data_IF_757045815095
#
_entry.id   IF_757045815095
#
_cell.length_a   1.000
_cell.length_b   1.000
_cell.length_c   1.000
_cell.angle_alpha   90.00
_cell.angle_beta   90.00
_cell.angle_gamma   90.00
#
_symmetry.space_group_name_H-M   'P 1'
#
loop_
_entity.id
_entity.type
_entity.pdbx_description
1 polymer ?
#
# COMPACT_ATOMS: atom_id res chain seq x y z
N UNK A 1 -9.09 11.82 -4.04
CA UNK A 1 -7.39 12.59 -3.39
C UNK A 1 -6.24 12.11 -4.12
N UNK A 2 -6.06 13.35 -4.40
CA UNK A 2 -4.66 13.19 -5.63
C UNK A 2 -3.30 13.19 -4.83
N UNK A 3 -3.11 13.32 -3.41
CA UNK A 3 -1.73 13.24 -2.31
C UNK A 3 -2.15 12.73 -1.73
N UNK A 4 -1.74 11.79 -0.75
CA UNK A 4 -2.64 11.21 0.53
C UNK A 4 -1.01 11.67 1.42
N UNK A 5 -0.01 11.63 0.88
CA UNK A 5 1.32 12.11 1.68
C UNK A 5 1.63 12.65 1.08
N UNK A 6 1.40 14.16 1.65
CA UNK A 6 1.57 15.58 1.64
C UNK A 6 3.36 15.71 1.81
N UNK A 7 3.78 15.61 2.57
CA UNK A 7 4.65 15.85 3.68
C UNK A 7 6.11 14.54 3.23
N UNK A 8 5.75 13.33 3.06
CA UNK A 8 6.63 12.58 2.11
C UNK A 8 6.78 13.06 0.50
N UNK A 9 5.70 13.97 0.19
CA UNK A 9 6.00 14.22 -1.23
C UNK A 9 6.76 15.67 -1.52
N UNK A 10 6.34 16.26 -0.62
CA UNK A 10 6.73 17.38 -0.73
C UNK A 10 8.80 17.39 -0.07
N UNK A 11 9.23 16.20 1.09
CA UNK A 11 10.36 15.79 0.94
C UNK A 11 10.93 15.26 -0.11
N UNK A 12 10.32 14.06 -1.34
CA UNK A 12 10.86 13.84 -1.97
C UNK A 12 11.62 14.98 -3.54
N UNK A 13 10.89 16.10 -3.23
CA UNK A 13 10.94 17.16 -4.05
C UNK A 13 12.48 17.97 -3.34
N UNK A 14 12.65 18.37 -2.32
CA UNK A 14 13.54 19.11 -1.41
C UNK A 14 14.89 18.18 -1.09
N UNK A 15 14.92 16.97 -0.83
CA UNK A 15 15.76 16.43 -0.05
C UNK A 15 15.99 15.03 -0.43
N UNK A 16 15.00 14.18 -1.05
CA UNK A 16 15.46 12.65 -0.87
C UNK A 16 14.42 12.17 -1.64
N UNK A 17 14.78 12.12 -3.22
CA UNK A 17 13.90 11.74 -4.25
C UNK A 17 13.41 10.21 -4.02
N UNK A 18 13.73 9.60 -3.27
CA UNK A 18 13.27 7.84 -3.00
C UNK A 18 12.80 7.83 -1.66
N UNK A 19 12.15 8.97 -1.58
CA UNK A 19 11.49 8.75 0.42
C UNK A 19 10.34 8.31 -0.41
N UNK A 20 9.60 7.29 0.59
CA UNK A 20 8.33 6.73 0.89
C UNK A 20 7.37 7.07 1.55
N UNK A 21 8.29 7.03 3.00
CA UNK A 21 7.25 7.14 4.25
C UNK A 21 6.51 8.38 4.54
N UNK A 22 5.82 8.37 5.58
CA UNK A 22 5.43 9.88 6.05
C UNK A 22 6.42 10.37 6.74
N UNK A 23 6.18 11.60 7.54
CA UNK A 23 7.79 12.49 8.51
C UNK A 23 7.49 12.20 9.67
N UNK A 24 6.49 11.40 10.70
CA UNK A 24 6.26 11.59 11.70
C UNK A 24 7.65 10.63 12.32
N UNK A 25 7.52 11.24 13.96
CA UNK A 25 9.30 10.94 14.32
C UNK A 25 8.99 10.04 15.24
N UNK A 26 10.03 8.80 15.63
CA UNK A 26 9.89 7.65 16.27
C UNK A 26 11.26 6.66 16.65
N UNK A 27 11.63 7.10 18.30
CA UNK A 27 12.57 6.82 18.93
C UNK A 27 12.44 5.17 18.58
N UNK A 28 13.41 4.70 17.51
CA UNK A 28 14.06 3.71 18.24
C UNK A 28 15.18 3.17 19.14
N UNK A 29 14.33 2.18 20.27
CA UNK A 29 15.35 1.92 21.30
C UNK A 29 16.65 1.37 21.30
N UNK A 30 17.42 1.55 21.68
CA UNK A 30 18.55 0.25 21.75
C UNK A 30 18.29 -1.43 21.82
N UNK A 31 18.50 -2.40 21.79
CA UNK A 31 18.16 -3.56 21.60
C UNK A 31 18.38 -3.91 23.65
N UNK A 32 17.57 -4.38 23.64
CA UNK A 32 17.31 -4.40 25.32
C UNK A 32 17.63 -5.70 25.78
N UNK A 33 17.81 -6.39 25.27
CA UNK A 33 17.38 -8.14 26.08
C UNK A 33 18.65 -8.36 26.48
N UNK A 34 18.93 -9.20 27.29
CA UNK A 34 19.42 -10.07 28.07
C UNK A 34 20.89 -10.33 27.91
N UNK A 35 21.44 -10.69 26.53
CA UNK A 35 22.14 -10.97 25.70
C UNK A 35 22.55 -9.93 25.66
N UNK A 36 22.30 -8.98 24.64
CA UNK A 36 22.62 -7.31 24.19
C UNK A 36 23.23 -6.06 25.92
N UNK A 37 22.54 -6.75 26.96
CA UNK A 37 22.70 -6.22 28.55
C UNK A 37 23.69 -6.53 28.81
N UNK A 38 23.78 -8.08 28.91
CA UNK A 38 25.56 -9.10 28.81
C UNK A 38 26.66 -8.07 28.54
N UNK A 39 26.24 -8.08 26.98
CA UNK A 39 27.33 -7.44 26.06
C UNK A 39 27.58 -5.81 26.20
N UNK A 40 26.67 -5.09 26.80
CA UNK A 40 26.59 -3.71 26.81
C UNK A 40 27.05 -3.37 28.47
N UNK A 41 27.26 -4.19 29.36
CA UNK A 41 27.78 -4.34 30.61
C UNK A 41 29.63 -4.79 30.44
N UNK A 42 30.07 -5.33 29.19
CA UNK A 42 31.16 -5.90 29.14
C UNK A 42 31.68 -4.72 28.13
N UNK A 43 31.28 -4.38 27.69
CA UNK A 43 31.75 -2.75 26.60
C UNK A 43 31.08 -1.31 26.82
N UNK A 44 30.79 -1.15 28.41
CA UNK A 44 30.50 -0.01 28.33
C UNK A 44 29.71 1.03 27.97
N UNK A 45 29.16 0.32 26.48
CA UNK A 45 28.80 1.41 25.24
C UNK A 45 26.91 1.19 25.41
N UNK A 46 26.65 1.85 25.71
CA UNK A 46 24.81 1.59 25.83
C UNK A 46 24.86 2.63 24.20
N UNK A 47 24.15 1.58 23.12
CA UNK A 47 24.06 2.54 21.99
C UNK A 47 22.54 3.38 22.02
N UNK A 48 23.25 4.43 21.31
CA UNK A 48 22.33 5.88 21.52
C UNK A 48 20.64 5.50 21.22
N UNK A 49 19.45 6.14 21.58
CA UNK A 49 18.43 6.68 21.08
C UNK A 49 18.59 6.80 19.67
N UNK A 50 18.42 6.25 18.48
CA UNK A 50 17.88 6.52 17.25
C UNK A 50 16.78 7.19 16.98
N UNK A 51 16.60 8.57 16.30
CA UNK A 51 15.37 8.93 15.73
C UNK A 51 14.91 8.52 14.78
N UNK A 52 14.34 8.09 14.49
CA UNK A 52 13.95 7.59 12.85
C UNK A 52 12.34 8.13 12.39
N UNK A 53 12.78 8.39 11.18
CA UNK A 53 11.47 9.11 10.68
C UNK A 53 10.46 8.28 9.63
N UNK A 54 8.95 8.31 9.99
CA UNK A 54 7.92 7.99 8.77
C UNK A 54 7.68 6.40 8.89
N UNK A 55 6.54 6.18 8.77
CA UNK A 55 5.80 5.31 8.67
C UNK A 55 5.30 5.18 7.45
N UNK A 56 5.57 3.34 6.93
CA UNK A 56 5.23 2.82 5.58
C UNK A 56 3.56 3.38 5.90
N UNK A 57 3.01 4.16 5.34
CA UNK A 57 1.12 3.91 5.06
C UNK A 57 0.92 3.21 4.18
N UNK A 58 1.75 2.03 3.79
CA UNK A 58 1.16 1.28 2.82
C UNK A 58 1.04 -0.15 3.89
N UNK A 59 1.24 0.10 5.34
CA UNK A 59 1.39 -0.96 6.04
C UNK A 59 0.42 -0.66 7.76
N UNK A 60 0.04 0.16 7.59
CA UNK A 60 -0.48 1.56 8.75
C UNK A 60 -1.83 1.40 8.50
N UNK A 61 -2.55 0.22 8.22
CA UNK A 61 -4.51 0.26 8.37
C UNK A 61 -4.44 -1.00 9.11
N UNK A 62 -5.66 -1.38 9.89
CA UNK A 62 -5.91 -1.97 10.48
C UNK A 62 -6.52 -3.33 9.32
N UNK A 63 -5.63 -4.16 9.09
CA UNK A 63 -5.97 -5.41 9.14
C UNK A 63 -4.57 -6.60 8.62
N UNK A 64 -4.26 -7.20 9.70
CA UNK A 64 -3.82 -8.07 10.06
C UNK A 64 -1.75 -7.18 9.85
N UNK A 65 -2.31 -6.14 10.89
CA UNK A 65 -1.24 -5.08 10.91
C UNK A 65 -0.32 -6.01 12.18
N UNK A 66 0.64 -5.50 11.72
CA UNK A 66 2.54 -5.76 12.06
C UNK A 66 2.44 -7.07 12.12
N UNK A 67 1.81 -7.59 11.01
CA UNK A 67 2.49 -9.51 10.57
C UNK A 67 2.93 -9.33 9.39
N UNK A 68 3.20 -10.43 8.72
CA UNK A 68 4.33 -10.52 7.69
C UNK A 68 3.91 -9.76 6.63
N UNK A 69 5.33 -9.18 5.58
CA UNK A 69 4.95 -8.33 5.30
C UNK A 69 5.59 -6.36 6.01
N UNK A 70 5.44 -6.64 6.81
CA UNK A 70 5.75 -5.32 7.85
C UNK A 70 6.26 -5.26 8.99
N UNK A 71 6.92 -3.97 8.95
CA UNK A 71 8.14 -4.24 10.15
C UNK A 71 7.58 -3.09 11.69
N UNK A 72 7.64 -3.74 12.70
CA UNK A 72 7.66 -2.46 14.12
C UNK A 72 9.01 -1.96 14.09
N UNK A 73 10.33 -2.26 13.61
CA UNK A 73 11.03 -1.46 13.83
C UNK A 73 11.17 -0.10 13.48
N UNK A 74 11.28 1.24 14.04
CA UNK A 74 11.06 2.79 13.21
C UNK A 74 11.77 3.07 12.22
N UNK A 75 13.14 2.39 12.48
CA UNK A 75 14.14 2.88 11.44
C UNK A 75 13.96 1.82 9.99
N UNK A 76 12.87 1.00 9.83
CA UNK A 76 12.78 -0.10 8.78
C UNK A 76 12.17 1.09 7.57
N UNK A 77 12.20 0.06 6.38
CA UNK A 77 11.47 0.81 5.43
C UNK A 77 9.82 0.80 5.37
N UNK A 78 9.70 -0.84 5.88
CA UNK A 78 8.43 -1.16 5.91
C UNK A 78 7.57 -0.92 7.32
N UNK A 79 8.23 0.26 7.84
CA UNK A 79 8.06 0.10 9.45
C UNK A 79 6.68 0.80 9.15
N UNK A 80 5.70 -0.27 9.93
CA UNK A 80 3.47 -0.27 10.34
C UNK A 80 3.68 1.05 11.19
N UNK A 81 4.41 1.40 11.53
CA UNK A 81 4.01 2.35 12.95
C UNK A 81 3.91 1.95 14.17
N UNK A 82 3.18 2.89 15.52
CA UNK A 82 3.21 2.66 16.30
C UNK A 82 1.80 1.40 16.68
N UNK A 83 0.79 1.67 15.94
CA UNK A 83 -0.44 1.52 15.72
C UNK A 83 -0.91 1.49 14.72
N UNK A 84 -1.63 0.35 14.19
CA UNK A 84 -2.94 0.96 13.67
C UNK A 84 -3.19 2.11 13.09
N UNK A 85 -3.25 2.83 12.13
CA UNK A 85 -3.98 4.34 11.98
C UNK A 85 -3.36 5.43 12.29
N UNK A 86 -1.94 4.90 13.19
CA UNK A 86 -1.49 5.89 14.11
C UNK A 86 -0.74 7.39 13.00
N UNK A 87 -0.87 6.80 11.68
CA UNK A 87 -0.68 8.66 11.14
C UNK A 87 -1.79 8.89 10.60
N UNK A 88 -1.77 10.42 10.57
CA UNK A 88 -3.18 11.35 10.55
C UNK A 88 -3.21 11.16 8.80
N UNK A 89 -2.56 11.10 7.97
CA UNK A 89 -3.22 10.51 7.01
C UNK A 89 -3.98 9.21 6.81
N UNK A 90 -3.62 8.30 7.07
CA UNK A 90 -4.03 7.02 7.07
C UNK A 90 -5.20 6.74 7.50
N UNK A 91 -5.07 7.56 9.22
CA UNK A 91 -6.54 8.02 10.19
C UNK A 91 -7.52 8.79 9.19
N UNK A 92 -7.29 9.48 8.80
CA UNK A 92 -8.18 10.67 7.93
C UNK A 92 -8.98 9.87 7.10
N UNK A 93 -8.04 9.11 6.36
CA UNK A 93 -8.92 8.10 5.39
C UNK A 93 -9.89 7.21 5.89
N UNK A 94 -9.08 6.18 6.65
CA UNK A 94 -10.09 5.59 7.66
C UNK A 94 -11.08 6.26 8.23
N UNK A 95 -11.29 7.23 8.53
CA UNK A 95 -12.42 7.88 8.97
C UNK A 95 -13.33 8.27 8.25
N UNK A 96 -12.95 8.68 6.89
CA UNK A 96 -13.82 8.96 6.62
C UNK A 96 -14.65 7.31 5.46
N UNK A 97 -13.53 6.37 5.14
CA UNK A 97 -14.35 5.29 5.16
C UNK A 97 -15.53 4.77 5.75
N UNK A 98 -15.04 4.86 6.97
CA UNK A 98 -16.15 4.41 8.05
C UNK A 98 -17.45 5.10 8.17
N UNK A 99 -16.92 6.58 7.73
CA UNK A 99 -18.31 7.13 7.54
C UNK A 99 -19.18 6.90 6.60
N UNK A 100 -18.50 6.86 5.34
CA UNK A 100 -19.04 6.76 3.93
C UNK A 100 -19.53 5.64 4.01
N UNK A 101 -19.39 4.25 4.76
CA UNK A 101 -19.67 2.90 4.19
C UNK A 101 -20.64 2.56 3.59
N UNK A 102 -21.65 3.30 3.57
CA UNK A 102 -22.64 2.75 2.48
C UNK A 102 -22.69 4.09 1.02
N UNK A 103 -21.99 4.68 0.64
CA UNK A 103 -21.86 5.60 -0.47
C UNK A 103 -20.95 5.55 -0.91
N UNK A 104 -20.05 4.03 -1.28
CA UNK A 104 -18.26 4.55 -1.33
C UNK A 104 -17.81 3.03 -2.30
N UNK A 105 -17.56 3.23 -3.40
CA UNK A 105 -16.99 2.10 -4.45
C UNK A 105 -15.27 2.66 -4.28
N UNK A 106 -14.68 2.13 -3.98
CA UNK A 106 -13.02 2.69 -3.36
C UNK A 106 -11.96 1.81 -4.49
N UNK A 107 -10.83 2.45 -4.84
CA UNK A 107 -9.61 1.66 -5.77
C UNK A 107 -8.53 2.57 -5.77
N UNK A 108 -7.47 2.31 -5.28
CA UNK A 108 -6.64 2.39 -5.39
C UNK A 108 -5.62 2.28 -6.62
N UNK A 109 -4.23 3.05 -6.44
CA UNK A 109 -4.08 3.58 -8.43
C UNK A 109 -2.92 2.62 -8.78
N UNK A 110 -2.58 2.29 -10.12
CA UNK A 110 -1.79 1.39 -10.79
C UNK A 110 -1.38 -0.09 -11.72
N UNK A 111 0.10 -0.63 -12.16
CA UNK A 111 0.11 -1.82 -13.09
C UNK A 111 -0.49 -3.17 -12.46
N UNK A 112 -0.97 -3.72 -11.34
CA UNK A 112 -1.21 -4.52 -11.25
C UNK A 112 -2.59 -4.32 -10.37
N UNK A 113 -3.58 -5.42 -11.33
CA UNK A 113 -4.87 -4.74 -10.52
C UNK A 113 -4.83 -6.39 -9.36
N UNK A 114 -4.82 -5.98 -7.73
CA UNK A 114 -4.71 -7.09 -7.15
C UNK A 114 -5.89 -6.82 -5.92
N UNK A 115 -6.45 -8.22 -5.23
CA UNK A 115 -7.29 -8.39 -4.69
C UNK A 115 -7.02 -8.49 -3.26
N UNK A 116 -7.21 -8.07 -2.21
CA UNK A 116 -6.81 -8.98 -0.91
C UNK A 116 -7.42 -10.34 -0.86
N UNK A 117 -6.46 -11.13 -0.15
CA UNK A 117 -7.08 -12.43 0.03
C UNK A 117 -7.69 -12.74 1.67
N UNK A 118 -8.43 -12.89 2.56
CA UNK A 118 -8.94 -12.96 3.90
C UNK A 118 -7.82 -14.84 4.70
N UNK A 119 -6.98 -14.46 5.03
CA UNK A 119 -6.79 -15.22 5.98
C UNK A 119 -7.45 -15.96 7.17
N UNK A 120 -7.46 -17.50 6.72
CA UNK A 120 -9.01 -18.23 7.98
C UNK A 120 -10.17 -18.20 7.44
N UNK A 121 -10.62 -17.30 6.41
CA UNK A 121 -12.37 -17.72 5.81
C UNK A 121 -11.91 -19.01 4.93
N UNK A 122 -13.04 -20.00 4.90
CA UNK A 122 -13.28 -20.68 4.36
C UNK A 122 -13.45 -19.97 2.66
N UNK A 123 -12.85 -20.13 1.99
CA UNK A 123 -12.48 -19.60 0.44
C UNK A 123 -13.62 -18.98 0.31
N UNK A 124 -14.04 -17.75 -0.40
CA UNK A 124 -15.24 -17.47 -0.95
C UNK A 124 -15.19 -17.09 -2.28
N UNK A 125 -15.35 -18.19 -2.83
CA UNK A 125 -14.41 -18.61 -4.60
C UNK A 125 -15.89 -17.53 -5.13
N UNK A 126 -16.56 -17.12 -4.95
CA UNK A 126 -17.83 -16.66 -6.04
C UNK A 126 -16.99 -14.88 -5.56
N UNK A 127 -16.83 -14.31 -4.92
CA UNK A 127 -16.31 -12.99 -4.77
C UNK A 127 -14.83 -12.50 -4.90
N UNK A 128 -14.08 -14.14 -5.15
CA UNK A 128 -12.67 -13.44 -5.94
C UNK A 128 -12.96 -13.62 -7.78
N UNK A 129 -14.04 -14.64 -7.95
CA UNK A 129 -14.18 -14.61 -9.37
C UNK A 129 -15.08 -13.32 -10.00
N UNK A 130 -15.83 -12.59 -9.35
CA UNK A 130 -16.59 -11.31 -9.09
C UNK A 130 -14.57 -10.34 -9.30
N UNK A 131 -14.02 -10.56 -8.43
CA UNK A 131 -12.95 -9.43 -8.14
C UNK A 131 -11.75 -9.50 -9.45
N UNK A 132 -12.00 -10.59 -10.05
CA UNK A 132 -11.02 -11.40 -11.34
C UNK A 132 -11.41 -10.77 -12.72
N UNK A 133 -12.56 -10.97 -12.98
CA UNK A 133 -13.94 -10.62 -13.66
C UNK A 133 -13.38 -8.71 -13.87
N UNK A 134 -14.44 -8.28 -13.32
CA UNK A 134 -13.90 -6.98 -13.18
C UNK A 134 -12.64 -6.24 -13.28
N UNK A 135 -11.84 -6.76 -12.92
CA UNK A 135 -10.11 -6.88 -13.23
C UNK A 135 -9.66 -6.78 -14.73
N UNK A 136 -10.14 -8.13 -15.08
CA UNK A 136 -9.75 -8.52 -16.47
C UNK A 136 -10.43 -7.79 -17.32
N UNK A 137 -11.96 -7.45 -17.15
CA UNK A 137 -12.49 -6.57 -17.99
C UNK A 137 -11.94 -5.23 -18.36
N UNK A 138 -11.61 -4.08 -17.01
CA UNK A 138 -10.98 -2.89 -17.26
C UNK A 138 -9.11 -3.42 -18.35
N UNK A 139 -8.69 -4.69 -17.93
CA UNK A 139 -7.21 -4.80 -18.56
C UNK A 139 -7.57 -5.10 -20.03
N UNK A 140 -8.58 -5.54 -20.14
CA UNK A 140 -9.37 -6.21 -21.82
C UNK A 140 -10.04 -5.08 -22.51
N UNK A 141 -10.58 -3.77 -21.61
CA UNK A 141 -10.80 -2.50 -22.02
C UNK A 141 -9.79 -1.85 -22.66
N UNK A 142 -9.05 -1.95 -21.84
CA UNK A 142 -7.41 -0.87 -22.31
C UNK A 142 -6.90 -1.59 -23.55
N UNK A 143 -7.33 -2.53 -23.72
CA UNK A 143 -6.36 -3.63 -24.98
C UNK A 143 -7.28 -3.49 -26.06
N UNK A 144 -9.10 -3.34 -26.08
CA UNK A 144 -9.58 -3.17 -26.88
C UNK A 144 -9.67 -1.32 -27.54
N UNK A 145 -8.85 -0.51 -26.61
CA UNK A 145 -8.60 0.74 -26.92
C UNK A 145 -7.41 1.02 -27.72
N UNK A 146 -6.71 -0.50 -27.92
CA UNK A 146 -5.33 -0.13 -28.82
C UNK A 146 -4.00 0.00 -28.07
N UNK A 147 -4.45 -0.09 -26.64
CA UNK A 147 -3.21 0.75 -25.88
C UNK A 147 -1.56 -0.65 -25.89
N UNK A 148 -0.35 -0.30 -25.74
CA UNK A 148 0.71 -0.85 -25.76
C UNK A 148 0.68 -1.62 -24.86
N UNK A 149 0.64 -1.30 -23.29
CA UNK A 149 0.49 -1.59 -22.08
C UNK A 149 0.25 -3.05 -21.61
N UNK A 150 1.08 -3.64 -21.19
CA UNK A 150 0.13 -5.23 -20.24
C UNK A 150 -0.02 -5.17 -18.98
N UNK A 151 -0.62 -4.66 -18.42
CA UNK A 151 -1.15 -4.34 -17.23
C UNK A 151 -1.31 -6.21 -16.82
N UNK A 152 -1.09 -6.57 -15.73
CA UNK A 152 -1.15 -7.75 -15.63
C UNK A 152 -2.26 -7.92 -14.24
N UNK A 153 -3.49 -8.95 -14.49
CA UNK A 153 -4.38 -8.52 -13.09
C UNK A 153 -3.39 -9.93 -12.13
N UNK A 154 -3.20 -9.76 -10.75
CA UNK A 154 -2.73 -10.44 -10.25
C UNK A 154 -3.31 -11.30 -9.22
N UNK A 155 -3.68 -12.45 -9.06
CA UNK A 155 -4.26 -12.94 -8.50
C UNK A 155 -3.88 -13.68 -7.09
N UNK A 156 -2.47 -13.57 -7.61
CA UNK A 156 -1.37 -14.73 -6.15
C UNK A 156 -1.26 -14.37 -5.11
N UNK A 157 -1.64 -15.26 -4.12
CA UNK A 157 -1.84 -15.41 -2.57
C UNK A 157 -0.47 -14.54 -2.63
N UNK A 158 0.84 -15.23 -2.79
CA UNK A 158 2.18 -14.85 -2.75
C UNK A 158 2.34 -13.15 -2.48
N UNK A 159 1.43 -11.93 -3.71
CA UNK A 159 1.66 -10.38 -2.85
C UNK A 159 0.47 -10.22 -2.04
N UNK A 160 -0.28 -11.19 -2.13
CA UNK A 160 -1.48 -10.45 -1.21
C UNK A 160 -1.33 -10.98 0.34
N UNK A 161 -0.89 -11.74 0.54
CA UNK A 161 -1.31 -12.59 1.78
C UNK A 161 0.50 -12.11 2.44
N UNK A 162 1.47 -11.57 1.64
CA UNK A 162 2.75 -11.14 2.14
C UNK A 162 2.47 -9.74 2.82
N UNK A 163 1.27 -9.17 2.59
CA UNK A 163 1.10 -7.81 2.97
C UNK A 163 -0.07 -7.32 4.01
N UNK A 164 0.90 -6.80 5.29
CA UNK A 164 0.00 -7.05 6.41
C UNK A 164 -0.26 -5.06 6.51
N UNK A 165 -1.08 -4.62 6.90
CA UNK A 165 -1.80 -3.54 7.00
C UNK A 165 -1.94 -2.48 5.73
N UNK A 166 -2.26 -3.00 4.71
CA UNK A 166 -2.68 -2.80 3.55
C UNK A 166 -4.18 -1.99 3.57
N UNK A 167 -4.62 -0.92 3.14
CA UNK A 167 -5.52 -0.39 2.87
C UNK A 167 -6.68 -0.64 1.80
N UNK A 168 -6.59 -1.53 0.87
CA UNK A 168 -7.28 -2.22 0.43
C UNK A 168 -7.79 -3.60 1.03
N UNK A 169 -7.43 -4.33 1.76
CA UNK A 169 -7.34 -5.04 2.52
C UNK A 169 -8.49 -4.55 3.28
N UNK A 170 -7.85 -3.92 4.49
CA UNK A 170 -8.25 -2.69 5.31
C UNK A 170 -9.90 -2.98 4.62
N UNK A 171 -10.00 -1.50 3.59
CA UNK A 171 -11.74 -1.55 3.05
C UNK A 171 -12.23 -2.60 2.49
N UNK A 172 -11.80 -3.96 1.81
CA UNK A 172 -12.57 -5.06 1.83
C UNK A 172 -13.16 -5.58 2.84
N UNK A 173 -12.42 -5.62 3.92
CA UNK A 173 -12.39 -6.96 4.97
C UNK A 173 -12.88 -6.62 6.00
N UNK A 174 -12.81 -5.30 6.36
CA UNK A 174 -13.18 -4.44 8.12
C UNK A 174 -14.53 -3.85 7.66
N UNK A 175 -14.41 -3.13 6.11
CA UNK A 175 -15.14 -1.77 6.09
C UNK A 175 -16.59 -2.66 5.50
N UNK A 176 -15.97 -3.69 4.21
CA UNK A 176 -16.71 -4.56 3.22
C UNK A 176 -17.30 -3.74 2.43
N UNK A 177 -16.10 -2.86 1.80
CA UNK A 177 -16.40 -2.90 0.27
C UNK A 177 -16.02 -3.58 -0.60
N UNK A 178 -16.65 -4.09 -1.48
CA UNK A 178 -17.19 -5.12 -2.49
C UNK A 178 -15.84 -5.37 -3.78
N UNK A 179 -15.58 -3.92 -3.81
CA UNK A 179 -14.49 -4.05 -4.70
C UNK A 179 -13.36 -2.97 -4.48
N UNK A 180 -12.29 -3.23 -3.75
CA UNK A 180 -11.10 -2.85 -3.51
C UNK A 180 -10.06 -3.18 -4.12
N UNK A 181 -9.05 -2.56 -5.09
CA UNK A 181 -7.83 -2.88 -5.57
C UNK A 181 -6.63 -2.04 -5.11
N UNK A 182 -5.63 -2.62 -5.48
CA UNK A 182 -4.60 -2.04 -5.74
C UNK A 182 -4.05 -1.92 -6.95
N UNK A 183 -3.78 -0.87 -7.65
CA UNK A 183 -3.08 -0.69 -8.92
C UNK A 183 -1.69 -0.46 -8.63
N UNK A 184 -0.74 -0.77 -9.14
CA UNK A 184 0.56 -0.24 -9.18
C UNK A 184 1.71 0.35 -10.53
N UNK A 185 1.14 1.61 -10.96
CA UNK A 185 1.69 2.08 -12.28
C UNK A 185 3.00 1.94 -13.25
N UNK A 186 3.10 2.59 -14.39
CA UNK A 186 3.97 2.14 -14.79
C UNK A 186 5.61 2.55 -14.58
N UNK A 187 6.52 1.57 -14.63
CA UNK A 187 6.66 0.75 -15.59
C UNK A 187 7.35 -0.65 -15.15
N UNK A 188 7.23 -1.39 -16.32
CA UNK A 188 8.02 -2.90 -15.82
C UNK A 188 9.45 -2.61 -14.76
N UNK A 189 10.04 -1.84 -14.45
CA UNK A 189 10.87 -2.04 -14.03
C UNK A 189 11.86 -1.40 -14.68
N UNK A 190 12.11 -0.83 -15.74
CA UNK A 190 12.90 0.17 -16.87
C UNK A 190 13.70 1.20 -16.09
N UNK A 191 12.41 2.23 -15.59
CA UNK A 191 12.61 3.51 -14.99
C UNK A 191 12.33 3.49 -13.13
N UNK A 192 11.45 2.45 -13.35
CA UNK A 192 10.61 2.76 -11.81
C UNK A 192 10.22 3.77 -11.29
N UNK A 193 10.62 4.30 -10.05
CA UNK A 193 10.15 5.64 -9.73
C UNK A 193 10.47 6.75 -10.64
N UNK A 194 11.39 6.53 -10.83
CA UNK A 194 11.83 7.82 -12.07
C UNK A 194 11.38 7.49 -14.01
N UNK A 195 10.39 7.27 -14.01
CA UNK A 195 9.52 7.40 -14.93
C UNK A 195 9.19 8.88 -16.08
N UNK A 196 9.49 8.44 -17.22
CA UNK A 196 9.83 9.77 -18.09
C UNK A 196 8.93 10.64 -17.85
N UNK A 197 8.58 12.23 -17.98
CA UNK A 197 7.33 12.54 -17.96
C UNK A 197 6.65 12.91 -19.08
N UNK A 198 7.54 12.83 -20.23
CA UNK A 198 6.33 12.21 -21.44
C UNK A 198 5.82 10.71 -21.17
N UNK A 199 5.97 9.43 -19.81
CA UNK A 199 5.19 8.79 -19.75
C UNK A 199 3.91 8.81 -19.51
N UNK A 200 3.72 10.07 -18.52
CA UNK A 200 2.65 10.75 -17.80
C UNK A 200 0.99 10.41 -18.10
N UNK A 201 1.12 11.43 -19.51
CA UNK A 201 -0.24 11.30 -20.09
C UNK A 201 -0.21 9.84 -20.73
N UNK A 202 0.39 8.80 -21.39
CA UNK A 202 0.40 7.56 -21.61
C UNK A 202 -0.54 6.90 -20.68
N UNK A 203 -0.08 6.95 -19.30
CA UNK A 203 0.36 6.37 -18.09
C UNK A 203 -0.98 6.54 -17.79
N UNK A 204 -1.82 7.60 -17.55
CA UNK A 204 -2.59 8.22 -16.77
C UNK A 204 -3.99 7.95 -18.35
N UNK A 205 -3.90 7.85 -19.09
CA UNK A 205 -4.99 7.30 -19.95
C UNK A 205 -5.20 5.77 -19.92
N UNK A 206 -4.12 5.19 -19.89
CA UNK A 206 -4.17 3.75 -19.76
C UNK A 206 -4.68 3.61 -18.22
N UNK A 207 -4.76 4.03 -17.26
CA UNK A 207 -5.28 4.03 -16.14
C UNK A 207 -6.66 4.08 -16.11
N UNK A 208 -6.77 5.43 -16.61
CA UNK A 208 -8.33 5.83 -16.67
C UNK A 208 -9.17 4.69 -17.57
N UNK A 209 -9.10 4.52 -18.25
CA UNK A 209 -9.52 3.09 -19.54
C UNK A 209 -9.55 2.18 -18.57
N UNK A 210 -8.64 1.99 -17.48
CA UNK A 210 -8.75 0.11 -17.13
C UNK A 210 -9.70 0.43 -15.40
N UNK A 211 -9.51 1.68 -15.09
CA UNK A 211 -11.11 2.40 -14.10
C UNK A 211 -12.12 1.90 -14.73
N UNK A 212 -12.05 2.81 -16.09
CA UNK A 212 -13.48 2.82 -16.25
C UNK A 212 -14.21 1.67 -17.22
N UNK A 213 -13.38 0.89 -17.71
CA UNK A 213 -14.04 -0.77 -17.95
C UNK A 213 -14.13 -1.51 -16.19
N UNK A 214 -13.00 -1.16 -15.43
CA UNK A 214 -13.72 -1.89 -14.27
C UNK A 214 -15.24 -1.35 -13.58
N UNK A 215 -15.30 -0.30 -13.84
CA UNK A 215 -16.44 0.91 -13.41
C UNK A 215 -18.05 0.40 -14.09
N UNK A 216 -17.60 0.17 -15.53
CA UNK A 216 -18.85 -0.17 -16.45
C UNK A 216 -19.46 -2.15 -16.08
N UNK A 217 -18.86 -2.44 -15.38
CA UNK A 217 -18.75 -3.66 -15.06
C UNK A 217 -20.20 -3.61 -13.52
N UNK A 218 -19.67 -2.73 -12.86
CA UNK A 218 -20.10 -2.92 -11.69
C UNK A 218 -21.22 -1.44 -10.93
#
# INVERSE_FOLDING_TARGET
MPVLNPDGYAYSHEYDRFWKKSRSQHMARAPGGLLDSAMTWLQQKRDPDKVCHGVDLDRNWLYHWGKRGSSKAPCNEFYAGPAPFSEPETKAVSDFLMDQRTQIKVGRMGQVVSYPVKANSTFNSELLDDFLDVAMVGTDGLRKKGSKSRYKVDASNDLIEQRSGCADAFAAYEIGIPFSYTIQLADNGVHGYLLPSSAIEPTARDAFEIVSGMLDYI
#
